data_IF_705549324913
#
_entry.id   IF_705549324913
#
_cell.length_a   1.000
_cell.length_b   1.000
_cell.length_c   1.000
_cell.angle_alpha   90.00
_cell.angle_beta   90.00
_cell.angle_gamma   90.00
#
_symmetry.space_group_name_H-M   'P 1'
#
loop_
_entity.id
_entity.type
_entity.pdbx_description
1 polymer ?
#
# COMPACT_ATOMS: atom_id res chain seq x y z
N UNK A 1 -2.57 -13.21 11.46
CA UNK A 1 -2.71 -13.18 9.90
C UNK A 1 -3.46 -12.38 8.72
N UNK A 2 -2.65 -11.96 7.68
CA UNK A 2 -3.24 -10.58 6.97
C UNK A 2 -3.88 -11.41 5.64
N UNK A 3 -5.29 -10.45 6.02
CA UNK A 3 -6.47 -10.72 5.54
C UNK A 3 -6.18 -10.72 3.87
N UNK A 4 -4.95 -9.74 4.03
CA UNK A 4 -4.56 -9.17 2.46
C UNK A 4 -3.93 -9.37 1.69
N UNK A 5 -2.99 -10.79 2.38
CA UNK A 5 -1.65 -10.79 1.69
C UNK A 5 -2.02 -11.77 0.73
N UNK A 6 -2.23 -11.77 -0.80
CA UNK A 6 -2.08 -11.86 -2.02
C UNK A 6 -0.43 -12.31 -2.05
N UNK A 7 -0.46 -13.94 -1.49
CA UNK A 7 1.16 -14.34 -2.07
C UNK A 7 1.67 -13.84 -3.58
N UNK A 8 2.22 -13.43 -3.93
CA UNK A 8 3.02 -12.99 -5.34
C UNK A 8 3.09 -14.96 -5.78
N UNK A 9 2.73 -15.18 -6.51
CA UNK A 9 3.02 -16.58 -7.34
C UNK A 9 4.32 -16.71 -7.28
N UNK A 10 4.65 -17.90 -6.72
CA UNK A 10 6.60 -18.15 -5.92
C UNK A 10 7.31 -18.15 -7.71
N UNK A 11 7.55 -16.74 -8.25
CA UNK A 11 8.59 -16.59 -9.06
C UNK A 11 9.98 -17.27 -8.79
N UNK A 12 10.88 -18.20 -9.13
CA UNK A 12 11.69 -18.22 -8.91
C UNK A 12 12.72 -17.29 -8.60
N UNK A 13 13.66 -17.31 -7.76
CA UNK A 13 14.43 -16.22 -6.81
C UNK A 13 15.66 -15.90 -7.94
N UNK A 14 15.25 -16.24 -9.28
CA UNK A 14 16.27 -15.81 -10.01
C UNK A 14 15.88 -14.97 -11.24
N UNK A 15 14.74 -14.36 -11.46
CA UNK A 15 14.76 -13.53 -12.42
C UNK A 15 15.22 -12.21 -11.81
N UNK A 16 16.18 -11.75 -12.04
CA UNK A 16 16.30 -10.21 -12.55
C UNK A 16 15.51 -9.28 -13.24
N UNK A 17 14.89 -10.22 -14.15
CA UNK A 17 13.86 -9.45 -14.96
C UNK A 17 12.40 -9.30 -14.65
N UNK A 18 11.24 -8.52 -14.81
CA UNK A 18 10.68 -8.17 -14.70
C UNK A 18 9.96 -6.79 -14.49
N UNK A 19 9.25 -6.20 -14.07
CA UNK A 19 8.47 -5.01 -13.88
C UNK A 19 8.86 -4.53 -12.24
N UNK A 20 9.66 -3.54 -12.13
CA UNK A 20 9.97 -3.13 -10.77
C UNK A 20 9.74 -1.80 -10.60
N UNK A 21 9.16 -1.28 -9.39
CA UNK A 21 8.93 0.37 -9.10
C UNK A 21 10.06 1.18 -8.20
N UNK A 22 10.75 1.99 -8.52
CA UNK A 22 11.08 2.93 -7.52
C UNK A 22 9.70 4.31 -7.02
N UNK A 23 9.56 4.05 -5.78
CA UNK A 23 8.61 4.42 -5.20
C UNK A 23 8.34 5.58 -4.20
N UNK A 24 7.94 7.00 -4.11
CA UNK A 24 8.32 7.61 -3.22
C UNK A 24 6.87 7.66 -2.74
N UNK A 25 6.14 7.59 -1.36
CA UNK A 25 5.21 7.77 -0.37
C UNK A 25 5.48 8.95 0.24
N UNK A 26 4.88 9.97 0.24
CA UNK A 26 4.89 11.33 1.27
C UNK A 26 3.75 10.76 1.99
N UNK A 27 4.34 11.43 3.79
CA UNK A 27 3.07 11.50 4.58
C UNK A 27 2.31 12.39 4.45
N UNK A 28 0.87 12.38 5.11
CA UNK A 28 0.02 13.17 4.85
C UNK A 28 0.11 14.45 5.76
N UNK A 29 0.56 14.45 6.74
CA UNK A 29 0.56 15.21 7.70
C UNK A 29 1.82 16.02 8.04
N UNK A 30 3.04 15.52 7.96
CA UNK A 30 4.59 15.68 8.05
C UNK A 30 5.32 15.91 6.54
N UNK A 31 6.16 16.83 6.56
CA UNK A 31 6.88 17.17 5.17
C UNK A 31 8.29 15.69 5.75
N UNK A 32 7.57 14.82 5.49
CA UNK A 32 8.01 13.63 5.52
C UNK A 32 8.00 12.41 4.52
N UNK A 33 8.99 11.97 3.77
CA UNK A 33 8.21 11.09 3.05
C UNK A 33 9.43 9.48 2.92
N UNK A 34 9.05 8.75 2.17
CA UNK A 34 9.63 7.51 2.27
C UNK A 34 9.68 7.12 0.37
N UNK A 35 11.11 6.73 0.75
CA UNK A 35 11.49 6.08 -0.85
C UNK A 35 11.55 4.47 -0.58
N UNK A 36 11.49 3.66 -1.81
CA UNK A 36 12.06 2.80 -2.01
C UNK A 36 11.70 2.09 -3.35
N UNK A 37 12.49 0.72 -3.08
CA UNK A 37 12.01 -0.44 -4.76
C UNK A 37 11.26 -1.32 -4.52
N UNK A 38 10.30 -1.91 -5.21
CA UNK A 38 9.39 -3.07 -5.39
C UNK A 38 8.56 -3.28 -6.23
N UNK A 39 8.19 -4.54 -6.61
CA UNK A 39 7.48 -5.17 -7.98
C UNK A 39 5.96 -4.78 -7.56
N UNK A 40 5.79 -4.36 -6.15
CA UNK A 40 4.21 -4.33 -5.67
C UNK A 40 4.44 -3.42 -4.71
N UNK A 41 4.34 -1.98 -5.24
CA UNK A 41 4.31 -0.57 -4.45
C UNK A 41 3.18 -0.75 -3.22
N UNK A 42 2.01 -1.35 -4.00
CA UNK A 42 0.61 -1.18 -2.74
C UNK A 42 0.78 -2.31 -1.42
N UNK A 43 1.24 -3.07 -2.10
CA UNK A 43 1.83 -4.48 -0.66
C UNK A 43 3.12 -3.55 -0.07
N UNK A 44 3.67 -3.00 -0.16
CA UNK A 44 4.60 -2.34 0.51
C UNK A 44 4.27 -1.16 1.17
N UNK A 45 3.06 -0.44 0.67
CA UNK A 45 2.72 0.40 1.47
C UNK A 45 1.54 0.42 2.55
N UNK A 46 0.95 -0.90 2.38
CA UNK A 46 0.01 -1.97 3.26
C UNK A 46 1.01 -2.41 4.15
N UNK A 47 2.38 -2.85 4.17
CA UNK A 47 3.11 -3.39 4.81
C UNK A 47 3.79 -2.41 5.69
N UNK A 48 4.02 -1.08 5.47
CA UNK A 48 4.71 -0.02 6.33
C UNK A 48 3.87 0.36 7.44
N UNK A 49 2.47 0.89 6.96
CA UNK A 49 1.39 1.12 7.79
C UNK A 49 -0.06 0.30 6.74
N UNK A 50 -0.89 0.20 8.34
CA UNK A 50 -2.42 -0.17 8.03
C UNK A 50 -2.88 0.15 7.15
N UNK A 51 -2.97 2.05 7.73
CA UNK A 51 -3.81 2.72 7.16
C UNK A 51 -3.18 3.75 5.60
N UNK A 52 -2.53 3.10 5.67
CA UNK A 52 -1.59 3.72 4.30
C UNK A 52 -2.53 4.62 3.72
N UNK A 53 -3.44 4.44 3.03
CA UNK A 53 -4.37 5.21 2.26
C UNK A 53 -5.03 6.37 3.34
N UNK A 54 -4.43 6.69 4.58
CA UNK A 54 -4.89 8.22 4.97
C UNK A 54 -3.34 8.41 5.45
N UNK A 55 -2.54 7.47 5.72
CA UNK A 55 -1.00 7.70 6.56
C UNK A 55 -0.20 8.87 5.21
N UNK A 56 -0.32 8.22 4.16
CA UNK A 56 0.55 8.79 2.86
C UNK A 56 -0.44 9.59 2.37
N UNK A 57 0.26 11.07 1.84
CA UNK A 57 -0.41 11.45 0.47
C UNK A 57 -0.28 10.75 -0.99
N UNK A 58 -0.98 10.36 -1.18
CA UNK A 58 -1.30 9.35 -2.40
C UNK A 58 -1.49 10.28 -3.08
N UNK A 59 -2.37 11.65 -3.07
CA UNK A 59 -2.29 12.22 -4.50
C UNK A 59 -0.82 12.92 -4.75
N UNK A 60 -0.16 13.20 -4.03
CA UNK A 60 1.35 13.34 -4.49
C UNK A 60 2.19 12.12 -5.16
N UNK A 61 2.06 11.41 -3.76
CA UNK A 61 3.33 10.22 -4.24
C UNK A 61 2.88 9.58 -5.84
N UNK A 62 4.00 8.73 -6.28
CA UNK A 62 4.28 8.44 -7.34
C UNK A 62 5.03 7.41 -6.80
N UNK A 63 5.43 6.53 -8.40
CA UNK A 63 5.98 5.60 -8.64
C UNK A 63 6.91 5.74 -10.23
N UNK A 64 7.84 4.98 -10.24
CA UNK A 64 8.68 5.19 -11.60
C UNK A 64 9.12 3.57 -11.80
N UNK A 65 8.44 3.22 -13.06
CA UNK A 65 8.67 1.51 -13.62
C UNK A 65 9.62 1.31 -14.40
N UNK A 66 10.28 0.35 -14.04
CA UNK A 66 11.40 -0.14 -14.80
C UNK A 66 11.26 -1.28 -15.22
N UNK A 67 11.78 -2.12 -16.29
CA UNK A 67 11.85 -3.23 -16.22
C UNK A 67 12.85 -4.37 -15.82
N UNK A 68 13.77 -4.16 -14.96
CA UNK A 68 14.79 -4.89 -14.46
C UNK A 68 14.79 -4.42 -12.99
N UNK A 69 15.12 -5.26 -12.03
CA UNK A 69 15.23 -5.09 -10.20
C UNK A 69 16.47 -4.50 -10.81
N UNK A 70 17.70 -4.41 -11.16
CA UNK A 70 18.87 -3.73 -11.18
C UNK A 70 18.78 -2.10 -11.07
N UNK A 71 18.09 -1.49 -12.30
CA UNK A 71 17.81 -0.56 -12.85
C UNK A 71 17.15 0.36 -11.84
N UNK A 72 16.03 -0.47 -10.53
CA UNK A 72 15.52 0.36 -10.06
C UNK A 72 16.03 0.37 -8.59
N UNK A 73 17.08 -0.32 -8.48
CA UNK A 73 18.31 -0.46 -7.51
C UNK A 73 18.99 0.99 -7.79
N UNK A 74 19.25 0.84 -8.73
CA UNK A 74 20.70 2.09 -9.23
C UNK A 74 19.96 3.44 -9.00
N UNK A 75 18.44 3.68 -10.40
CA UNK A 75 17.74 4.95 -9.39
C UNK A 75 17.33 5.31 -8.02
N UNK A 76 17.18 3.98 -7.17
CA UNK A 76 16.73 4.33 -5.78
C UNK A 76 18.68 4.88 -4.72
N UNK A 77 19.43 4.06 -5.33
CA UNK A 77 20.69 4.64 -4.63
C UNK A 77 21.20 5.97 -4.98
N UNK A 78 21.12 5.97 -6.13
CA UNK A 78 21.50 7.53 -6.79
C UNK A 78 20.11 8.59 -6.21
N UNK A 79 19.39 8.40 -5.71
CA UNK A 79 18.44 9.46 -4.85
C UNK A 79 18.70 9.34 -3.45
N UNK A 80 19.18 7.90 -3.14
CA UNK A 80 19.58 7.99 -1.36
C UNK A 80 20.68 8.88 -1.04
N UNK A 81 22.41 8.57 -2.13
CA UNK A 81 23.15 9.68 -2.47
C UNK A 81 22.78 11.35 -2.59
N UNK A 82 21.81 11.34 -3.28
CA UNK A 82 21.45 12.85 -3.51
C UNK A 82 20.63 13.48 -2.67
N UNK A 83 19.96 12.62 -1.64
CA UNK A 83 19.07 13.08 -0.57
C UNK A 83 19.60 13.07 0.77
N UNK A 84 20.78 12.80 0.78
CA UNK A 84 21.84 12.36 2.09
C UNK A 84 21.48 13.86 3.38
N UNK A 85 21.48 14.88 3.03
CA UNK A 85 21.20 16.01 4.03
C UNK A 85 19.75 15.83 4.22
N UNK A 86 18.64 15.15 3.68
CA UNK A 86 17.27 15.23 4.38
C UNK A 86 17.11 14.02 5.52
N UNK A 87 18.12 12.90 5.50
CA UNK A 87 18.06 11.93 5.94
C UNK A 87 17.40 12.44 7.18
N UNK A 88 16.17 11.32 7.85
CA UNK A 88 15.04 11.25 8.42
C UNK A 88 15.13 10.53 9.75
N UNK A 89 14.18 9.88 10.51
CA UNK A 89 14.21 9.17 11.42
C UNK A 89 12.63 8.71 10.82
N UNK A 90 12.73 7.02 10.89
CA UNK A 90 11.16 7.07 10.59
C UNK A 90 9.57 7.48 11.62
N UNK A 91 8.90 7.71 11.09
CA UNK A 91 7.63 7.82 12.17
C UNK A 91 7.72 7.15 13.10
N UNK A 92 7.12 7.24 14.60
CA UNK A 92 6.88 6.43 15.51
C UNK A 92 6.03 5.26 14.68
N UNK A 93 4.68 5.26 14.55
CA UNK A 93 3.65 4.60 14.00
C UNK A 93 3.77 3.84 12.98
N UNK A 94 5.31 3.77 11.96
CA UNK A 94 5.83 3.10 10.90
C UNK A 94 6.49 1.47 11.65
N UNK A 95 5.80 0.52 10.81
CA UNK A 95 6.38 -0.75 11.08
C UNK A 95 7.84 -0.66 11.00
N UNK A 96 8.96 -1.59 12.28
CA UNK A 96 10.17 -1.91 11.87
C UNK A 96 9.92 -3.24 10.97
N UNK A 97 8.80 -4.06 11.05
CA UNK A 97 8.98 -5.15 9.76
C UNK A 97 9.01 -4.42 8.50
N UNK A 98 9.44 -5.32 7.84
CA UNK A 98 9.82 -5.26 6.16
C UNK A 98 10.94 -3.70 6.19
N UNK A 99 12.01 -3.82 6.43
CA UNK A 99 12.98 -2.43 6.29
C UNK A 99 12.03 -1.11 6.20
N UNK A 100 11.22 -1.06 7.21
CA UNK A 100 9.99 0.59 7.20
C UNK A 100 10.96 1.67 8.06
N UNK A 101 12.21 1.15 8.80
CA UNK A 101 12.99 2.13 9.72
C UNK A 101 14.07 3.00 8.99
N UNK A 102 14.52 2.67 7.44
CA UNK A 102 14.93 3.53 6.81
C UNK A 102 15.19 4.00 5.99
N UNK A 103 15.97 5.52 4.84
CA UNK A 103 14.97 5.61 3.59
C UNK A 103 14.39 6.70 4.01
N UNK A 104 14.02 7.14 5.19
CA UNK A 104 13.00 8.36 5.48
C UNK A 104 13.97 9.39 4.75
N UNK A 105 13.44 10.55 4.61
CA UNK A 105 13.71 11.77 3.98
C UNK A 105 12.38 13.06 4.64
N UNK A 106 13.19 14.53 5.34
CA UNK A 106 12.42 15.17 5.64
C UNK A 106 12.65 16.53 4.33
N UNK A 107 12.07 17.70 3.95
CA UNK A 107 12.17 18.62 2.94
C UNK A 107 12.91 17.82 1.70
N UNK A 108 12.60 16.96 1.48
CA UNK A 108 13.31 16.47 -0.24
C UNK A 108 12.03 16.91 -1.18
N UNK A 109 11.00 16.85 -0.85
CA UNK A 109 10.13 17.00 -1.69
C UNK A 109 10.25 17.73 -3.25
N UNK A 110 10.50 19.08 -3.14
CA UNK A 110 11.04 19.65 -4.50
C UNK A 110 11.95 18.79 -5.27
N UNK A 111 13.18 18.59 -4.28
CA UNK A 111 14.12 17.72 -5.29
C UNK A 111 13.56 16.55 -5.79
N UNK A 112 12.50 15.84 -5.32
CA UNK A 112 12.09 14.54 -6.29
C UNK A 112 11.13 14.84 -7.04
N UNK A 113 10.95 15.77 -6.96
CA UNK A 113 9.40 16.94 -8.29
C UNK A 113 10.61 16.59 -9.15
N UNK A 114 11.50 17.09 -9.34
CA UNK A 114 12.72 17.52 -10.05
C UNK A 114 12.91 16.52 -10.77
N UNK A 115 13.36 15.33 -10.22
CA UNK A 115 13.85 14.01 -10.32
C UNK A 115 12.80 13.14 -11.07
N UNK A 116 11.70 12.77 -10.46
CA UNK A 116 10.34 12.61 -11.26
C UNK A 116 10.15 13.10 -12.50
N UNK A 117 10.34 14.39 -13.16
CA UNK A 117 10.36 15.12 -13.97
C UNK A 117 11.63 15.18 -14.92
N UNK A 118 12.77 14.92 -14.49
CA UNK A 118 13.52 14.40 -15.24
C UNK A 118 13.99 12.88 -15.80
N UNK A 119 12.91 11.83 -15.13
CA UNK A 119 12.81 10.96 -15.46
C UNK A 119 11.86 10.66 -16.59
N UNK A 120 11.03 11.22 -16.24
CA UNK A 120 9.62 11.30 -17.38
C UNK A 120 10.51 11.71 -18.78
N UNK A 121 11.20 12.80 -18.65
CA UNK A 121 11.94 13.71 -19.97
C UNK A 121 12.69 12.50 -20.33
N UNK A 122 13.61 11.61 -19.77
CA UNK A 122 14.44 10.22 -19.91
C UNK A 122 13.65 9.25 -20.58
N UNK A 123 12.14 9.24 -21.00
CA UNK A 123 11.72 8.33 -21.11
C UNK A 123 10.50 7.42 -20.37
N UNK A 124 11.13 7.48 -18.94
CA UNK A 124 10.71 6.46 -17.96
C UNK A 124 9.03 6.61 -17.65
N UNK A 125 8.37 5.43 -17.61
CA UNK A 125 7.02 5.41 -17.30
C UNK A 125 7.15 5.91 -15.79
N UNK A 126 6.35 6.90 -15.85
CA UNK A 126 5.48 7.99 -14.08
C UNK A 126 4.21 7.49 -13.86
N UNK A 127 3.92 7.13 -12.75
CA UNK A 127 2.95 6.38 -12.25
C UNK A 127 2.33 7.43 -10.74
N UNK A 128 1.89 8.36 -11.59
CA UNK A 128 1.44 9.64 -10.69
C UNK A 128 -0.31 10.05 -10.94
N UNK A 129 -1.12 10.43 -10.01
CA UNK A 129 -1.24 9.87 -8.77
C UNK A 129 -0.98 8.55 -8.04
N UNK A 130 -0.49 7.88 -6.89
CA UNK A 130 -0.60 6.70 -6.71
C UNK A 130 -1.76 6.58 -6.10
N UNK A 131 -2.73 6.99 -5.68
CA UNK A 131 -4.15 6.81 -5.72
C UNK A 131 -4.83 6.18 -6.87
N UNK A 132 -4.75 6.96 -7.47
CA UNK A 132 -5.38 6.71 -8.96
C UNK A 132 -4.81 4.91 -9.12
N UNK A 133 -3.58 4.89 -9.25
CA UNK A 133 -3.07 3.43 -10.07
C UNK A 133 -3.37 2.37 -8.64
N UNK A 134 -3.06 2.90 -7.01
CA UNK A 134 -3.53 1.83 -5.86
C UNK A 134 -4.90 1.37 -6.86
N UNK A 135 -5.51 2.47 -7.06
CA UNK A 135 -7.43 2.24 -6.88
C UNK A 135 -7.68 0.54 -7.91
N UNK A 136 -6.63 1.50 -9.28
CA UNK A 136 -6.57 0.11 -10.64
C UNK A 136 -6.11 -1.21 -9.64
N UNK A 137 -5.10 -1.54 -9.26
CA UNK A 137 -4.52 -2.53 -8.83
C UNK A 137 -5.83 -3.20 -7.44
N UNK A 138 -6.14 -2.49 -6.87
CA UNK A 138 -7.25 -3.07 -5.69
C UNK A 138 -8.80 -3.18 -6.10
N UNK A 139 -8.69 -2.85 -7.36
CA UNK A 139 -10.13 -2.91 -8.33
C UNK A 139 -9.99 -4.47 -8.96
N UNK A 140 -8.42 -4.56 -9.31
CA UNK A 140 -8.09 -5.58 -9.88
C UNK A 140 -8.10 -7.06 -9.28
N UNK A 141 -7.79 -6.65 -7.88
CA UNK A 141 -8.17 -7.71 -6.62
C UNK A 141 -9.27 -7.90 -6.38
N UNK A 142 -10.35 -7.10 -6.89
CA UNK A 142 -11.90 -7.36 -6.29
C UNK A 142 -12.13 -8.91 -6.38
N UNK A 143 -12.14 -9.86 -7.61
CA UNK A 143 -12.47 -11.14 -7.09
C UNK A 143 -11.95 -11.91 -6.24
N UNK A 144 -10.80 -11.86 -5.91
CA UNK A 144 -9.37 -12.24 -4.74
C UNK A 144 -10.02 -11.73 -3.39
N UNK A 145 -10.77 -10.77 -3.05
CA UNK A 145 -11.04 -9.87 -1.93
C UNK A 145 -12.24 -10.56 -1.96
N UNK A 146 -13.56 -11.00 -2.78
CA UNK A 146 -14.78 -11.36 -2.85
C UNK A 146 -14.78 -12.84 -2.09
N UNK A 147 -13.77 -13.54 -2.84
CA UNK A 147 -13.60 -15.05 -2.72
C UNK A 147 -12.51 -15.30 -1.28
N UNK A 148 -12.06 -14.45 -0.72
CA UNK A 148 -11.19 -14.29 0.74
C UNK A 148 -12.76 -14.05 1.73
N UNK A 149 -13.44 -13.22 1.27
CA UNK A 149 -14.99 -12.47 1.79
C UNK A 149 -15.59 -13.99 2.41
N UNK A 150 -15.80 -14.78 0.93
CA UNK A 150 -16.42 -15.83 1.25
C UNK A 150 -15.86 -16.83 2.06
N UNK A 151 -15.08 -17.38 1.79
CA UNK A 151 -13.88 -18.08 2.68
C UNK A 151 -13.90 -17.74 4.36
N UNK A 152 -13.61 -16.85 4.46
CA UNK A 152 -13.89 -16.33 5.90
C UNK A 152 -15.12 -16.38 6.47
N UNK A 153 -16.44 -16.28 5.82
CA UNK A 153 -17.66 -15.97 6.10
C UNK A 153 -18.15 -17.97 6.38
N UNK A 154 -17.96 -18.66 5.62
CA UNK A 154 -17.77 -20.44 5.87
C UNK A 154 -17.14 -20.72 7.27
N UNK A 155 -16.10 -20.15 7.48
CA UNK A 155 -15.14 -19.92 8.92
C UNK A 155 -15.92 -20.16 9.72
N UNK A 156 -16.37 -18.92 9.82
CA UNK A 156 -17.24 -18.32 10.85
C UNK A 156 -18.70 -18.59 10.64
N UNK A 157 -19.50 -19.76 9.58
CA UNK A 157 -20.91 -20.52 9.69
C UNK A 157 -21.53 -19.69 9.39
N UNK A 158 -21.47 -18.01 9.01
CA UNK A 158 -22.25 -17.34 7.93
C UNK A 158 -22.53 -16.19 9.55
N UNK A 159 -22.13 -16.29 10.31
CA UNK A 159 -22.34 -15.73 11.90
C UNK A 159 -21.24 -14.58 11.89
N UNK A 160 -21.38 -13.51 11.42
CA UNK A 160 -20.84 -12.34 11.03
C UNK A 160 -20.41 -11.45 12.36
N UNK A 161 -21.20 -11.67 13.75
CA UNK A 161 -21.46 -11.15 14.96
C UNK A 161 -19.74 -11.59 15.44
N UNK A 162 -19.71 -12.87 15.26
CA UNK A 162 -18.20 -13.63 15.88
C UNK A 162 -17.20 -12.56 15.47
N UNK A 163 -17.24 -11.44 14.37
CA UNK A 163 -15.83 -10.96 14.11
C UNK A 163 -15.92 -9.88 15.36
N UNK A 164 -16.60 -9.80 16.38
CA UNK A 164 -16.63 -8.17 17.26
C UNK A 164 -16.23 -9.22 18.47
N UNK A 165 -15.77 -10.43 18.42
CA UNK A 165 -15.45 -10.90 19.67
C UNK A 165 -13.78 -10.79 19.67
N UNK A 166 -13.33 -9.73 21.24
CA UNK A 166 -11.94 -9.53 21.39
C UNK A 166 -11.26 -10.54 20.97
N UNK A 167 -11.38 -12.14 21.39
CA UNK A 167 -9.95 -13.32 20.63
C UNK A 167 -9.90 -12.71 18.84
N UNK A 168 -10.78 -12.13 18.38
CA UNK A 168 -10.48 -11.97 16.76
C UNK A 168 -10.14 -10.39 16.44
N UNK A 169 -9.67 -9.83 17.82
CA UNK A 169 -9.41 -7.93 17.66
C UNK A 169 -8.37 -8.35 16.21
N UNK A 170 -7.86 -9.06 16.04
CA UNK A 170 -6.60 -8.70 15.34
C UNK A 170 -7.24 -9.10 14.15
N UNK A 171 -7.99 -9.88 13.57
CA UNK A 171 -7.96 -10.33 12.33
C UNK A 171 -9.13 -9.36 12.19
N UNK A 172 -9.92 -8.55 12.50
CA UNK A 172 -11.13 -7.67 13.07
C UNK A 172 -10.68 -6.46 12.70
N UNK A 173 -9.34 -5.67 12.76
CA UNK A 173 -8.82 -4.38 13.01
C UNK A 173 -8.18 -4.46 11.70
N UNK A 174 -7.33 -6.16 10.93
CA UNK A 174 -7.20 -6.25 9.68
C UNK A 174 -8.04 -6.51 8.47
N UNK A 175 -9.28 -6.81 8.60
CA UNK A 175 -10.75 -6.48 7.56
C UNK A 175 -10.93 -5.63 7.28
N UNK A 176 -11.22 -4.56 8.84
CA UNK A 176 -11.60 -3.38 8.51
C UNK A 176 -10.64 -2.34 7.92
N UNK A 177 -9.50 -2.56 8.52
CA UNK A 177 -8.50 -1.21 7.64
C UNK A 177 -8.58 -1.36 5.79
N UNK A 178 -8.55 -3.06 5.84
CA UNK A 178 -8.57 -3.42 4.34
C UNK A 178 -9.70 -3.03 3.45
N UNK A 179 -11.20 -2.88 4.01
CA UNK A 179 -12.28 -2.74 3.61
C UNK A 179 -12.19 -0.67 3.28
N UNK A 180 -11.86 -0.47 4.64
CA UNK A 180 -11.55 1.36 4.34
C UNK A 180 -10.74 1.28 3.61
N UNK A 181 -9.42 0.66 2.79
CA UNK A 181 -8.82 0.64 1.64
C UNK A 181 -9.41 1.07 0.93
N UNK A 182 -9.94 -0.11 0.44
CA UNK A 182 -11.21 -0.50 -0.93
C UNK A 182 -12.18 0.70 -1.06
N UNK A 183 -12.97 1.00 0.23
CA UNK A 183 -13.81 2.02 -0.20
C UNK A 183 -12.79 3.74 -0.33
N UNK A 184 -11.96 4.01 0.20
CA UNK A 184 -11.69 5.42 -0.05
C UNK A 184 -10.34 5.39 -1.30
N UNK A 185 -10.22 4.16 -1.76
CA UNK A 185 -9.39 4.23 -3.13
C UNK A 185 -10.03 3.82 -4.18
N UNK A 186 -10.84 2.21 -3.96
CA UNK A 186 -11.53 1.87 -5.37
C UNK A 186 -12.83 1.95 -5.35
N UNK A 187 -12.98 2.76 -4.21
CA UNK A 187 -15.42 3.46 -4.33
C UNK A 187 -15.48 1.68 -4.12
N UNK A 188 -17.18 2.14 -4.12
CA UNK A 188 -18.05 1.01 -4.05
C UNK A 188 -17.69 -0.46 -3.79
N UNK A 189 -18.29 -0.99 -2.39
CA UNK A 189 -17.95 -2.17 -1.69
C UNK A 189 -19.25 -3.25 -2.22
N UNK A 190 -20.36 -2.82 -2.44
CA UNK A 190 -21.62 -3.70 -2.96
C UNK A 190 -21.38 -4.32 -3.91
N UNK A 191 -20.72 -4.58 -4.85
CA UNK A 191 -20.09 -6.19 -5.52
C UNK A 191 -18.78 -6.67 -5.60
N UNK A 192 -18.06 -6.79 -4.38
CA UNK A 192 -17.33 -6.90 -4.24
C UNK A 192 -16.92 -8.02 -2.70
N UNK A 193 -18.05 -8.11 -2.05
CA UNK A 193 -18.52 -8.47 -0.66
C UNK A 193 -19.05 -9.26 -0.70
N UNK A 194 -19.66 -9.97 -0.18
CA UNK A 194 -20.42 -10.90 0.28
C UNK A 194 -21.59 -10.05 1.20
N UNK A 195 -23.30 -9.64 0.83
CA UNK A 195 -24.21 -9.02 1.44
C UNK A 195 -23.60 -8.52 2.92
N UNK A 196 -23.94 -10.09 3.98
CA UNK A 196 -23.59 -10.39 4.86
C UNK A 196 -22.41 -9.71 5.58
N UNK A 197 -21.30 -9.69 4.91
CA UNK A 197 -19.99 -8.86 5.58
C UNK A 197 -19.66 -7.81 5.25
N UNK A 198 -20.86 -6.88 4.09
CA UNK A 198 -21.24 -5.95 4.05
C UNK A 198 -21.81 -4.95 4.86
N UNK A 199 -23.04 -5.68 5.41
CA UNK A 199 -24.17 -5.42 6.02
C UNK A 199 -23.24 -5.04 7.58
N UNK A 200 -22.56 -6.00 8.11
CA UNK A 200 -21.74 -5.95 9.08
C UNK A 200 -20.41 -5.10 9.03
N UNK A 201 -20.21 -4.92 7.69
CA UNK A 201 -18.71 -3.28 7.71
C UNK A 201 -19.63 -2.32 8.13
N UNK A 202 -21.07 -2.45 7.43
CA UNK A 202 -22.14 -1.00 7.27
C UNK A 202 -22.30 -0.61 8.81
N UNK A 203 -22.67 -1.73 9.89
CA UNK A 203 -22.85 -1.26 10.86
C UNK A 203 -22.25 -1.37 11.91
N UNK A 204 -20.71 -1.96 11.75
CA UNK A 204 -19.57 -1.47 12.68
C UNK A 204 -18.99 -0.09 12.19
N UNK A 205 -19.53 0.80 10.74
CA UNK A 205 -18.97 1.55 10.52
C UNK A 205 -19.85 3.39 11.28
N UNK A 206 -20.53 2.81 12.19
CA UNK A 206 -20.86 4.16 12.81
C UNK A 206 -19.86 4.71 13.90
N UNK A 207 -19.77 5.76 13.56
CA UNK A 207 -18.33 6.00 14.53
C UNK A 207 -19.13 5.96 16.12
N UNK A 208 -19.05 5.70 17.07
CA UNK A 208 -19.55 5.60 18.16
C UNK A 208 -19.44 7.23 18.58
N UNK A 209 -20.54 7.71 19.23
CA UNK A 209 -20.85 9.26 19.63
C UNK A 209 -18.93 9.85 20.36
#
# INVERSE_FOLDING_TARGET
>A
MSFLRSREPERPAGASEGRCFVYVLPCAYEDLLKIGHSRNPLERAQALQPRYFEFFDLDRAFAVEVDKVREARALEHALHARLREHNAPAPLTVRAQAAGLGEWYRGAWTQLQDEAARWQAQGHRLHRPLSAWFARELVGQGDALYARAEALLAQLQGDTAALDDPALAPLRRNLLDTLDAHRALAGDLDRRLPAALLEWYRRGGRPVP
#
